data_IF_474626300958
#
_entry.id   IF_474626300958
#
_cell.length_a   1.000
_cell.length_b   1.000
_cell.length_c   1.000
_cell.angle_alpha   90.00
_cell.angle_beta   90.00
_cell.angle_gamma   90.00
#
_symmetry.space_group_name_H-M   'P 1'
#
loop_
_entity.id
_entity.type
_entity.pdbx_description
1 polymer ?
#
# COMPACT_ATOMS: atom_id res chain seq x y z
N UNK A 1 -10.00 23.92 29.68
CA UNK A 1 -11.00 23.55 28.52
C UNK A 1 -9.84 22.81 27.38
N UNK A 2 -9.80 21.59 26.98
CA UNK A 2 -9.55 20.64 26.12
C UNK A 2 -9.93 20.81 25.22
N UNK A 3 -8.98 21.89 24.05
CA UNK A 3 -9.22 21.98 22.52
C UNK A 3 -9.40 20.78 22.10
N UNK A 4 -10.73 20.14 21.45
CA UNK A 4 -10.83 18.99 21.19
C UNK A 4 -10.16 18.82 19.82
N UNK A 5 -9.50 17.99 19.55
CA UNK A 5 -8.71 18.18 18.07
C UNK A 5 -9.95 18.19 17.10
N UNK A 6 -9.54 18.77 16.47
CA UNK A 6 -10.18 18.88 15.14
C UNK A 6 -9.96 17.78 14.45
N UNK A 7 -11.02 17.02 13.94
CA UNK A 7 -10.66 15.53 13.27
C UNK A 7 -11.40 15.81 11.98
N UNK A 8 -12.30 16.33 11.58
CA UNK A 8 -13.04 16.65 10.39
C UNK A 8 -12.86 17.65 9.57
N UNK A 9 -13.56 17.60 8.13
CA UNK A 9 -13.75 18.56 7.82
C UNK A 9 -15.16 18.04 6.48
N UNK A 10 -15.20 18.87 5.26
CA UNK A 10 -15.71 18.29 4.25
C UNK A 10 -15.32 17.15 3.64
N UNK A 11 -16.14 15.80 3.43
CA UNK A 11 -15.74 14.60 2.82
C UNK A 11 -15.47 14.99 1.20
N UNK A 12 -14.71 14.53 0.35
CA UNK A 12 -14.61 14.87 -1.17
C UNK A 12 -15.65 13.75 -1.73
N UNK A 13 -15.80 14.43 -2.90
CA UNK A 13 -17.31 13.87 -4.12
C UNK A 13 -16.02 13.12 -5.05
N UNK A 14 -16.51 12.02 -6.11
CA UNK A 14 -15.73 12.13 -6.83
C UNK A 14 -17.25 11.70 -7.69
N UNK A 15 -18.08 12.31 -8.92
CA UNK A 15 -18.59 12.25 -10.03
C UNK A 15 -17.78 11.57 -11.12
N UNK A 16 -18.69 10.47 -11.71
CA UNK A 16 -18.49 9.69 -12.96
C UNK A 16 -19.47 10.52 -13.64
N UNK A 17 -19.17 10.69 -14.72
CA UNK A 17 -19.74 11.58 -15.88
C UNK A 17 -19.82 11.27 -16.91
N UNK A 18 -21.24 10.94 -17.73
CA UNK A 18 -21.19 10.77 -19.02
C UNK A 18 -21.49 11.42 -19.68
N UNK A 19 -20.91 12.37 -20.86
CA UNK A 19 -21.43 12.90 -21.76
C UNK A 19 -21.72 14.35 -20.79
N UNK A 20 -21.08 14.37 -19.77
CA UNK A 20 -20.89 15.77 -18.76
C UNK A 20 -22.20 15.71 -17.38
N UNK A 21 -22.67 14.10 -17.77
CA UNK A 21 -24.58 13.87 -16.77
C UNK A 21 -23.72 13.11 -15.80
N UNK A 22 -23.97 13.35 -14.77
CA UNK A 22 -23.66 12.67 -13.72
C UNK A 22 -24.40 10.73 -13.66
N UNK A 23 -23.64 9.72 -14.01
CA UNK A 23 -23.66 8.87 -13.34
C UNK A 23 -23.54 7.85 -12.24
N UNK A 24 -22.89 8.63 -11.47
CA UNK A 24 -22.31 7.85 -10.13
C UNK A 24 -21.45 8.93 -9.39
N UNK A 25 -21.72 8.07 -8.08
CA UNK A 25 -21.25 9.42 -6.90
C UNK A 25 -20.29 8.67 -6.06
N UNK A 26 -19.05 9.04 -5.62
CA UNK A 26 -18.62 8.17 -4.44
C UNK A 26 -17.96 9.54 -3.30
N UNK A 27 -18.24 8.90 -2.16
CA UNK A 27 -18.04 9.81 -1.12
C UNK A 27 -16.28 9.00 -1.05
N UNK A 28 -15.66 10.15 -1.03
CA UNK A 28 -13.95 10.13 -0.42
C UNK A 28 -13.38 10.53 0.43
N UNK A 29 -12.35 9.91 1.59
CA UNK A 29 -11.64 10.25 2.56
C UNK A 29 -10.62 10.49 2.68
N UNK A 30 -10.00 11.80 3.16
CA UNK A 30 -8.29 11.69 2.90
C UNK A 30 -7.80 11.93 4.05
N UNK A 31 -6.77 11.60 4.92
CA UNK A 31 -5.86 12.24 5.60
C UNK A 31 -4.47 12.46 5.06
N UNK A 32 -3.59 13.21 5.54
CA UNK A 32 -2.40 13.78 5.35
C UNK A 32 -1.67 13.44 6.85
N UNK A 33 -0.81 12.80 7.04
CA UNK A 33 0.04 13.21 8.20
C UNK A 33 1.20 13.56 7.98
N UNK A 34 2.18 13.60 9.01
CA UNK A 34 3.52 14.00 9.30
C UNK A 34 3.80 12.92 9.77
N UNK A 35 5.63 12.50 9.59
CA UNK A 35 6.38 11.34 10.57
C UNK A 35 6.15 11.41 12.19
N UNK A 36 5.81 12.51 12.99
CA UNK A 36 5.32 12.26 14.59
C UNK A 36 3.87 12.13 14.69
N UNK A 37 3.15 11.78 13.56
CA UNK A 37 1.53 11.08 13.63
C UNK A 37 0.89 12.30 13.84
N UNK A 38 1.03 13.35 13.31
CA UNK A 38 0.10 14.87 13.88
C UNK A 38 -0.44 14.64 12.35
N UNK A 39 -2.04 14.95 12.16
CA UNK A 39 -3.18 15.35 11.14
C UNK A 39 -2.58 16.71 10.85
N UNK A 40 -2.00 16.46 9.00
CA UNK A 40 -1.64 18.51 9.08
C UNK A 40 -2.91 18.59 8.18
N UNK A 41 -3.90 17.97 7.40
CA UNK A 41 -5.19 18.19 6.35
C UNK A 41 -5.80 16.92 6.62
N UNK A 42 -7.35 17.14 6.00
CA UNK A 42 -8.01 15.96 6.08
C UNK A 42 -9.28 16.77 5.11
N UNK A 43 -9.73 15.50 4.86
CA UNK A 43 -11.16 15.76 3.84
C UNK A 43 -12.06 14.66 4.63
N UNK A 44 -13.51 15.06 4.96
CA UNK A 44 -14.22 13.94 5.70
C UNK A 44 -13.26 13.43 7.14
N UNK A 45 -13.21 12.67 7.44
CA UNK A 45 -12.61 11.96 8.89
C UNK A 45 -11.31 11.78 9.21
N UNK A 46 -10.16 12.04 9.75
CA UNK A 46 -9.08 11.18 10.15
C UNK A 46 -9.43 9.92 10.83
N UNK A 47 -10.40 9.49 11.78
CA UNK A 47 -10.91 8.54 12.49
C UNK A 47 -11.41 7.72 11.71
N UNK A 48 -11.65 7.82 10.72
CA UNK A 48 -12.70 6.74 9.91
C UNK A 48 -11.87 5.38 9.92
N UNK A 49 -12.35 4.23 10.08
CA UNK A 49 -11.77 3.30 10.30
C UNK A 49 -12.12 2.43 9.07
N UNK A 50 -10.85 1.34 8.52
CA UNK A 50 -10.65 0.97 7.37
C UNK A 50 -10.08 -0.24 7.46
N UNK A 51 -9.88 -1.55 6.96
CA UNK A 51 -9.04 -2.38 6.51
C UNK A 51 -7.77 -1.58 6.01
N UNK A 52 -6.69 -2.10 6.39
CA UNK A 52 -5.63 -1.75 5.38
C UNK A 52 -5.38 -2.27 4.05
N UNK A 53 -5.75 -3.54 4.32
CA UNK A 53 -5.19 -4.29 3.40
C UNK A 53 -3.79 -4.30 2.33
N UNK A 54 -3.68 -4.55 1.80
CA UNK A 54 -2.59 -4.78 0.52
C UNK A 54 -1.71 -3.32 0.75
N UNK A 55 -2.41 -2.45 1.03
CA UNK A 55 -1.23 -1.23 1.53
C UNK A 55 -0.34 -1.35 2.72
N UNK A 56 -0.40 -2.38 3.70
CA UNK A 56 0.07 -2.90 4.53
C UNK A 56 1.59 -3.71 4.49
N UNK A 57 1.39 -3.95 2.79
CA UNK A 57 3.23 -4.65 2.44
C UNK A 57 4.25 -4.03 2.56
N UNK A 58 4.40 -2.96 2.58
CA UNK A 58 5.59 -2.19 2.92
C UNK A 58 6.36 -2.73 4.37
N UNK A 59 5.04 -2.53 5.29
CA UNK A 59 5.35 -2.47 6.58
C UNK A 59 5.71 -4.02 6.82
N UNK A 60 4.73 -5.20 6.06
CA UNK A 60 5.42 -6.55 6.19
C UNK A 60 6.90 -7.02 6.03
N UNK A 61 7.04 -6.29 4.49
CA UNK A 61 8.32 -6.41 4.24
C UNK A 61 9.53 -5.80 5.12
N UNK A 62 8.66 -5.53 6.16
CA UNK A 62 9.98 -5.12 7.58
C UNK A 62 10.55 -6.53 8.07
N UNK A 63 9.64 -7.56 8.16
CA UNK A 63 10.23 -8.81 8.91
C UNK A 63 11.34 -9.59 8.21
N UNK A 64 11.36 -8.85 6.82
CA UNK A 64 12.69 -9.66 5.81
C UNK A 64 13.84 -8.63 5.92
N UNK A 65 13.66 -7.23 5.66
CA UNK A 65 15.02 -6.15 5.92
C UNK A 65 15.06 -6.58 7.56
N UNK A 66 14.31 -6.55 8.69
CA UNK A 66 15.17 -6.68 10.26
C UNK A 66 15.77 -7.65 10.31
N UNK A 67 15.59 -8.64 9.75
CA UNK A 67 15.90 -10.35 10.15
C UNK A 67 17.53 -10.56 9.91
N UNK A 68 17.89 -9.78 8.71
CA UNK A 68 18.75 -10.40 7.63
C UNK A 68 18.67 -11.24 6.70
N UNK A 69 17.10 -12.02 6.23
CA UNK A 69 16.41 -12.59 5.19
C UNK A 69 17.43 -12.27 3.86
N UNK A 70 17.73 -10.96 3.52
CA UNK A 70 17.84 -10.58 2.06
C UNK A 70 19.74 -10.96 2.35
N UNK A 71 19.89 -10.74 3.46
CA UNK A 71 21.40 -10.87 2.90
C UNK A 71 21.89 -12.50 3.22
N UNK A 72 21.16 -13.01 3.94
CA UNK A 72 20.89 -14.61 4.51
C UNK A 72 20.92 -15.46 2.56
N UNK A 73 20.33 -15.17 2.17
CA UNK A 73 20.16 -15.89 0.98
C UNK A 73 20.01 -14.96 -0.93
N UNK A 74 20.74 -14.13 -0.25
CA UNK A 74 21.62 -13.02 -1.68
C UNK A 74 20.16 -12.54 -2.23
N UNK A 75 19.29 -12.23 -1.67
CA UNK A 75 17.91 -11.32 -1.98
C UNK A 75 18.42 -10.02 -2.91
N UNK A 76 17.73 -9.44 -3.93
CA UNK A 76 18.09 -8.28 -4.22
C UNK A 76 16.82 -7.13 -4.23
N UNK A 77 17.23 -5.78 -4.63
CA UNK A 77 16.24 -5.12 -4.47
C UNK A 77 15.42 -4.83 -5.14
N UNK A 78 14.87 -6.19 -6.44
CA UNK A 78 14.29 -6.81 -6.87
C UNK A 78 12.97 -8.13 -6.09
N UNK A 79 13.99 -8.40 -5.63
CA UNK A 79 13.66 -9.51 -4.67
C UNK A 79 12.12 -8.84 -3.61
N UNK A 80 12.97 -7.58 -3.07
CA UNK A 80 12.51 -7.03 -2.23
C UNK A 80 10.86 -6.58 -2.38
N UNK A 81 11.39 -5.50 -3.67
CA UNK A 81 10.03 -5.24 -5.20
C UNK A 81 9.12 -6.35 -4.68
N UNK A 82 9.25 -7.06 -4.97
CA UNK A 82 7.90 -7.96 -5.01
C UNK A 82 7.28 -8.84 -4.02
N UNK A 83 8.19 -8.55 -2.94
CA UNK A 83 7.50 -8.88 -1.78
C UNK A 83 6.48 -7.98 -1.32
N UNK A 84 6.64 -6.41 -1.62
CA UNK A 84 5.77 -5.30 -1.54
C UNK A 84 4.71 -5.54 -2.28
N UNK A 85 4.85 -6.39 -3.54
CA UNK A 85 3.58 -6.21 -4.59
C UNK A 85 2.46 -6.67 -4.29
N UNK A 86 1.15 -5.92 -5.00
CA UNK A 86 0.24 -6.77 -5.24
C UNK A 86 0.09 -6.67 -7.33
N UNK A 87 1.08 -7.85 -7.19
CA UNK A 87 1.24 -8.09 -8.43
C UNK A 87 0.26 -8.33 -9.33
N UNK A 88 0.53 -8.88 -11.17
CA UNK A 88 -0.43 -8.89 -11.96
C UNK A 88 -0.36 -10.66 -12.28
N UNK A 89 0.60 -10.96 -11.43
CA UNK A 89 0.65 -12.56 -12.15
C UNK A 89 1.19 -12.95 -13.41
N UNK A 90 2.46 -11.52 -13.88
CA UNK A 90 3.09 -11.77 -15.10
C UNK A 90 4.51 -13.13 -14.68
N UNK A 91 4.68 -13.42 -16.06
CA UNK A 91 5.93 -14.63 -15.93
C UNK A 91 7.00 -14.13 -15.38
N UNK A 92 7.74 -12.44 -15.48
CA UNK A 92 8.57 -11.93 -15.01
C UNK A 92 8.15 -12.14 -13.64
N UNK A 93 7.08 -11.35 -13.14
CA UNK A 93 6.93 -11.02 -11.62
C UNK A 93 6.59 -12.92 -10.37
N UNK A 94 6.18 -13.80 -11.74
CA UNK A 94 6.44 -15.50 -11.21
C UNK A 94 7.91 -15.89 -10.67
N UNK A 95 8.39 -15.55 -11.79
CA UNK A 95 9.93 -15.89 -11.95
C UNK A 95 10.75 -15.34 -10.72
N UNK A 96 9.89 -13.51 -10.21
CA UNK A 96 10.67 -12.93 -9.17
C UNK A 96 10.42 -13.63 -7.71
N UNK A 97 9.23 -14.22 -8.09
CA UNK A 97 8.72 -14.87 -6.93
C UNK A 97 9.28 -16.19 -6.36
N UNK A 98 9.10 -17.29 -7.37
CA UNK A 98 9.89 -18.45 -7.96
C UNK A 98 11.43 -17.85 -7.39
N UNK A 99 11.70 -17.22 -7.81
CA UNK A 99 13.65 -17.20 -7.22
C UNK A 99 13.75 -16.71 -6.06
N UNK A 100 12.71 -15.72 -4.94
CA UNK A 100 12.56 -15.85 -3.49
C UNK A 100 12.77 -17.47 -2.75
N UNK A 101 11.76 -18.06 -3.22
CA UNK A 101 11.77 -19.24 -3.02
C UNK A 101 12.80 -20.23 -3.34
N UNK A 102 13.23 -20.29 -3.94
CA UNK A 102 14.53 -21.08 -4.85
C UNK A 102 15.45 -20.75 -3.87
N UNK A 103 15.88 -19.25 -3.77
CA UNK A 103 17.28 -19.26 -2.97
C UNK A 103 16.83 -19.57 -1.45
N UNK A 104 15.78 -20.00 -1.29
CA UNK A 104 15.54 -19.91 0.67
C UNK A 104 15.12 -21.44 0.71
N UNK A 105 15.41 -22.28 -0.58
CA UNK A 105 15.49 -24.05 -0.85
C UNK A 105 14.15 -24.38 -0.35
N UNK A 106 13.23 -23.73 -0.63
CA UNK A 106 11.75 -24.06 -1.21
C UNK A 106 11.15 -23.81 -1.83
N UNK A 107 9.81 -25.30 -1.52
CA UNK A 107 9.25 -25.62 -2.68
C UNK A 107 7.92 -24.63 -3.01
N UNK A 108 7.56 -24.21 -4.14
CA UNK A 108 6.12 -23.24 -4.72
C UNK A 108 5.12 -24.10 -3.77
N UNK A 109 4.97 -25.26 -3.72
CA UNK A 109 3.47 -26.26 -2.98
C UNK A 109 3.68 -25.41 -1.01
N UNK A 110 4.54 -24.71 -0.60
CA UNK A 110 4.57 -24.27 0.77
C UNK A 110 3.35 -22.90 0.53
N UNK A 111 3.57 -22.35 -0.57
CA UNK A 111 2.45 -21.36 -0.30
C UNK A 111 1.05 -21.35 -0.15
N UNK A 112 0.39 -20.51 0.49
CA UNK A 112 -0.85 -20.94 1.29
C UNK A 112 -1.79 -19.72 0.65
N UNK A 113 -1.04 -18.95 -0.34
CA UNK A 113 -2.34 -18.03 -1.16
C UNK A 113 -2.98 -18.63 -1.77
N UNK A 114 -4.52 -17.95 -2.16
CA UNK A 114 -4.90 -19.20 -3.01
C UNK A 114 -4.42 -19.11 -4.88
N UNK A 115 -5.21 -20.41 -5.25
CA UNK A 115 -5.01 -19.73 -6.95
C UNK A 115 -5.91 -18.56 -7.32
N UNK A 116 -4.90 -17.82 -8.18
CA UNK A 116 -6.40 -16.83 -8.65
C UNK A 116 -6.88 -17.65 -9.51
N UNK A 117 -8.31 -17.42 -9.81
CA UNK A 117 -9.34 -17.85 -11.08
C UNK A 117 -8.28 -17.91 -12.34
N UNK A 118 -8.74 -18.56 -13.32
CA UNK A 118 -8.43 -19.24 -14.33
C UNK A 118 -6.70 -19.00 -14.54
N UNK A 119 -5.77 -19.12 -13.30
CA UNK A 119 -4.75 -19.36 -13.33
C UNK A 119 -3.92 -21.10 -12.70
N UNK A 120 -2.68 -21.59 -12.65
CA UNK A 120 -2.73 -22.57 -12.54
C UNK A 120 -1.60 -22.84 -11.13
N UNK A 121 -0.93 -21.58 -10.67
CA UNK A 121 -0.62 -21.62 -9.57
C UNK A 121 -0.16 -20.30 -8.56
N UNK A 122 -0.41 -20.68 -7.31
CA UNK A 122 0.16 -19.68 -5.85
C UNK A 122 0.65 -18.76 -6.41
N UNK A 123 1.91 -18.95 -7.21
CA UNK A 123 2.93 -17.89 -7.60
C UNK A 123 2.02 -16.92 -8.30
N UNK A 124 1.04 -17.39 -8.93
CA UNK A 124 0.46 -15.92 -10.42
C UNK A 124 -0.55 -15.04 -9.17
N UNK A 125 -0.89 -15.51 -8.19
CA UNK A 125 -1.57 -14.49 -6.95
C UNK A 125 -1.12 -13.51 -6.60
N UNK A 126 -1.63 -12.30 -6.76
CA UNK A 126 -0.85 -11.37 -6.43
C UNK A 126 -0.47 -10.93 -5.13
N UNK A 127 -0.54 -11.66 -4.00
CA UNK A 127 -0.07 -11.96 -2.99
C UNK A 127 1.39 -12.74 -2.68
N UNK A 128 1.22 -13.56 -3.81
CA UNK A 128 2.48 -14.73 -3.47
C UNK A 128 4.12 -14.04 -3.15
N UNK A 129 4.62 -12.83 -3.96
CA UNK A 129 5.78 -11.96 -2.89
C UNK A 129 5.58 -12.14 -1.59
N UNK A 130 4.60 -11.52 -1.03
CA UNK A 130 4.77 -10.88 0.16
C UNK A 130 4.60 -12.76 0.92
N UNK A 131 3.93 -13.93 0.58
CA UNK A 131 4.32 -15.09 1.20
C UNK A 131 5.44 -15.89 0.99
N UNK A 132 6.42 -15.22 -0.20
CA UNK A 132 7.67 -15.99 -0.62
C UNK A 132 8.47 -15.71 0.18
N UNK A 133 8.12 -13.77 0.84
CA UNK A 133 8.82 -13.25 2.00
C UNK A 133 9.24 -13.85 3.45
N UNK A 134 7.45 -13.94 3.47
CA UNK A 134 7.09 -14.49 5.07
C UNK A 134 8.01 -15.87 5.34
N UNK A 135 7.82 -16.81 4.19
CA UNK A 135 8.20 -18.01 3.98
C UNK A 135 10.00 -18.02 4.13
N UNK A 136 10.55 -17.02 4.06
CA UNK A 136 12.20 -16.96 3.57
C UNK A 136 12.55 -16.70 5.01
N UNK A 137 11.84 -16.15 5.54
CA UNK A 137 11.94 -15.42 7.34
C UNK A 137 12.10 -16.78 7.81
N UNK A 138 10.64 -17.53 7.75
CA UNK A 138 10.48 -18.87 8.36
C UNK A 138 11.47 -19.82 8.56
N UNK A 139 12.01 -19.27 7.09
CA UNK A 139 12.78 -20.79 7.16
C UNK A 139 14.28 -20.62 7.36
N UNK A 140 14.80 -18.96 7.64
CA UNK A 140 16.15 -18.79 7.90
C UNK A 140 15.57 -19.08 9.89
N UNK A 141 15.19 -19.10 10.15
CA UNK A 141 14.59 -18.53 11.75
C UNK A 141 14.18 -20.16 11.82
N UNK A 142 14.16 -21.01 11.29
CA UNK A 142 13.50 -22.48 11.70
C UNK A 142 12.56 -22.59 11.95
N UNK A 143 11.10 -21.64 11.74
CA UNK A 143 9.70 -21.58 12.20
C UNK A 143 8.95 -22.28 11.54
N UNK A 144 7.95 -22.77 11.85
CA UNK A 144 7.11 -23.85 10.67
C UNK A 144 6.59 -22.49 9.91
N UNK A 145 6.63 -24.16 9.03
CA UNK A 145 6.09 -23.38 7.39
C UNK A 145 4.83 -23.14 7.07
N UNK A 146 3.83 -24.69 7.56
CA UNK A 146 2.83 -24.94 7.07
C UNK A 146 1.38 -24.24 7.76
N UNK A 147 1.90 -23.25 8.95
CA UNK A 147 1.01 -22.29 9.61
C UNK A 147 1.44 -21.24 9.86
N UNK A 148 1.59 -20.47 8.70
CA UNK A 148 2.33 -19.15 9.02
C UNK A 148 1.32 -18.06 8.81
N UNK A 149 0.32 -18.37 8.64
CA UNK A 149 -0.81 -17.21 8.33
C UNK A 149 -1.61 -17.43 9.56
N UNK A 150 -1.33 -17.73 10.91
CA UNK A 150 -1.72 -18.57 11.80
C UNK A 150 -1.58 -17.00 12.64
N UNK A 151 -2.47 -16.42 13.43
CA UNK A 151 -1.89 -14.89 13.85
C UNK A 151 -1.11 -15.18 15.16
N UNK A 152 -1.27 -16.02 15.91
CA UNK A 152 0.08 -16.39 16.80
C UNK A 152 1.07 -17.21 15.92
N UNK A 153 1.44 -17.00 14.99
CA UNK A 153 2.82 -17.82 14.33
C UNK A 153 4.12 -16.95 14.46
N UNK A 154 5.01 -17.05 14.68
CA UNK A 154 6.11 -16.31 14.73
C UNK A 154 6.60 -15.01 13.95
N UNK A 155 6.19 -15.17 12.69
CA UNK A 155 6.12 -14.36 11.38
C UNK A 155 4.92 -13.35 11.79
N UNK A 156 3.86 -13.78 12.22
CA UNK A 156 2.64 -12.63 12.10
C UNK A 156 2.90 -11.73 13.49
N UNK A 157 3.21 -12.41 14.27
CA UNK A 157 3.75 -11.52 15.60
C UNK A 157 5.11 -10.59 15.57
N UNK A 158 6.19 -11.08 14.69
CA UNK A 158 6.98 -10.10 14.39
C UNK A 158 6.52 -8.98 13.64
N UNK A 159 5.29 -9.29 12.56
CA UNK A 159 5.08 -8.46 11.54
C UNK A 159 4.25 -7.45 11.99
N UNK A 160 3.04 -7.75 13.30
CA UNK A 160 1.81 -7.05 14.33
C UNK A 160 3.18 -6.06 14.64
N UNK A 161 4.14 -6.55 15.29
CA UNK A 161 5.18 -5.81 16.42
C UNK A 161 5.47 -4.78 15.87
N UNK A 162 6.57 -4.69 14.78
CA UNK A 162 6.89 -3.76 13.88
C UNK A 162 5.80 -2.92 13.44
N UNK A 163 4.47 -3.32 13.06
CA UNK A 163 3.49 -2.02 12.68
C UNK A 163 3.02 -1.57 14.01
N UNK A 164 2.97 -2.15 15.26
CA UNK A 164 2.89 -1.89 16.33
C UNK A 164 3.91 -0.41 17.38
N UNK A 165 4.88 -1.08 16.81
CA UNK A 165 6.37 -0.14 16.93
C UNK A 165 6.06 1.28 16.52
N UNK A 166 5.98 1.23 15.47
CA UNK A 166 5.85 2.32 14.28
C UNK A 166 4.60 3.49 14.63
N UNK A 167 3.26 2.94 15.17
CA UNK A 167 2.34 3.14 15.61
C UNK A 167 2.34 3.64 16.93
N UNK A 168 3.16 3.29 17.64
CA UNK A 168 3.35 3.43 19.12
C UNK A 168 2.22 3.24 19.90
N UNK A 169 2.11 1.89 19.58
CA UNK A 169 0.36 1.26 20.17
C UNK A 169 0.43 -0.31 20.50
N UNK A 170 0.16 -0.61 21.87
CA UNK A 170 0.03 -1.93 21.92
C UNK A 170 -0.43 -3.06 20.56
N UNK A 171 0.02 -4.11 20.75
CA UNK A 171 -0.19 -4.84 19.21
C UNK A 171 -1.66 -5.66 19.50
N UNK A 172 -1.71 -5.40 20.97
CA UNK A 172 -3.30 -5.97 21.37
C UNK A 172 -4.47 -5.29 21.38
N UNK A 173 -3.99 -3.74 20.85
CA UNK A 173 -5.44 -2.76 20.60
C UNK A 173 -5.50 -3.29 19.10
N UNK A 174 -4.43 -3.99 18.14
CA UNK A 174 -4.89 -3.83 16.68
C UNK A 174 -6.11 -4.81 16.51
N UNK A 175 -7.25 -4.50 16.19
CA UNK A 175 -8.49 -5.34 15.30
C UNK A 175 -7.40 -6.09 13.77
N UNK A 176 -7.61 -7.12 13.76
CA UNK A 176 -7.49 -8.42 12.99
C UNK A 176 -8.04 -9.40 12.08
N UNK A 177 -8.06 -8.70 10.73
CA UNK A 177 -9.35 -10.19 9.80
C UNK A 177 -8.56 -11.10 9.37
N UNK A 178 -8.41 -12.05 8.64
CA UNK A 178 -7.65 -12.54 7.70
C UNK A 178 -8.64 -11.49 5.90
N UNK A 179 -7.11 -11.14 5.24
CA UNK A 179 -7.23 -11.27 3.95
C UNK A 179 -7.70 -11.88 3.29
N UNK A 180 -8.03 -11.92 2.18
CA UNK A 180 -8.05 -12.98 0.71
C UNK A 180 -7.25 -13.79 0.54
N UNK A 181 -5.90 -13.69 0.68
CA UNK A 181 -4.81 -14.30 0.19
C UNK A 181 -4.50 -15.51 1.94
N UNK A 182 -5.53 -15.07 3.25
CA UNK A 182 -5.25 -15.64 4.05
C UNK A 182 -4.24 -15.37 4.81
N UNK A 183 -3.36 -13.84 4.55
CA UNK A 183 -2.70 -13.68 6.18
C UNK A 183 -3.30 -12.44 6.88
N UNK A 184 -2.95 -12.11 7.81
CA UNK A 184 -4.07 -11.15 8.81
C UNK A 184 -3.51 -9.83 8.06
N UNK A 185 -4.52 -8.96 8.61
CA UNK A 185 -4.74 -8.01 7.92
C UNK A 185 -5.50 -6.73 8.88
N UNK A 186 -5.16 -5.20 9.46
CA UNK A 186 -5.98 -4.63 10.80
C UNK A 186 -7.03 -3.98 10.32
N UNK A 187 -7.48 -3.58 11.08
CA UNK A 187 -8.70 -2.18 11.11
C UNK A 187 -7.69 -1.09 11.58
N UNK A 188 -7.26 -0.04 10.64
CA UNK A 188 -7.08 0.87 11.00
C UNK A 188 -7.87 2.61 10.88
N UNK A 189 -7.56 3.38 11.27
CA UNK A 189 -8.01 5.14 11.45
C UNK A 189 -6.84 5.29 10.01
N UNK A 190 -7.89 6.17 9.07
CA UNK A 190 -6.87 6.56 8.00
C UNK A 190 -5.71 7.52 8.47
N UNK A 191 -5.60 8.22 9.61
CA UNK A 191 -4.49 8.42 10.81
C UNK A 191 -3.59 8.24 11.12
N UNK A 192 -4.02 6.81 11.24
CA UNK A 192 -2.83 5.87 11.20
C UNK A 192 -2.10 5.27 9.85
N UNK A 193 -3.00 4.81 8.83
CA UNK A 193 -1.79 4.77 7.83
C UNK A 193 -1.48 5.88 7.21
N UNK A 194 -2.00 7.20 7.13
CA UNK A 194 -1.13 8.16 6.89
C UNK A 194 0.23 8.38 7.63
N UNK A 195 -0.15 8.34 8.71
CA UNK A 195 1.51 8.72 9.71
C UNK A 195 2.41 7.17 9.31
N UNK A 196 1.85 5.86 9.26
CA UNK A 196 3.03 4.77 8.70
C UNK A 196 3.32 5.11 7.47
N UNK A 197 2.39 5.77 6.42
CA UNK A 197 3.07 6.18 4.97
C UNK A 197 4.23 6.92 4.99
N UNK A 198 4.08 8.09 6.26
CA UNK A 198 4.71 9.53 6.43
C UNK A 198 6.11 8.71 7.00
N UNK A 199 5.85 8.13 8.11
CA UNK A 199 7.02 7.21 8.52
C UNK A 199 8.03 6.40 7.63
N UNK A 200 7.26 5.80 6.83
CA UNK A 200 8.01 5.31 5.64
C UNK A 200 8.48 6.13 4.62
N UNK A 201 8.18 7.09 4.38
CA UNK A 201 9.12 8.36 3.54
C UNK A 201 10.17 9.03 4.47
N UNK A 202 9.90 9.10 5.73
CA UNK A 202 11.26 9.71 6.54
C UNK A 202 12.65 8.55 6.75
N UNK A 203 13.17 9.32 5.85
CA UNK A 203 14.61 8.83 6.09
C UNK A 203 15.36 8.35 7.17
N UNK A 204 14.84 7.80 8.25
CA UNK A 204 15.17 7.92 10.05
C UNK A 204 15.44 6.88 10.19
N UNK A 205 14.87 5.81 8.77
CA UNK A 205 15.14 3.95 9.04
C UNK A 205 15.87 3.69 7.82
N UNK A 206 17.05 3.14 8.36
CA UNK A 206 17.65 2.11 7.10
C UNK A 206 16.77 0.89 6.20
N UNK A 207 16.23 0.43 7.42
CA UNK A 207 14.92 -0.74 6.55
C UNK A 207 14.20 -0.43 5.77
N UNK A 208 12.99 0.89 5.98
CA UNK A 208 12.69 1.15 5.58
C UNK A 208 12.60 2.06 4.32
N UNK A 209 13.74 2.79 4.36
CA UNK A 209 14.44 3.05 3.19
C UNK A 209 15.02 2.64 2.04
N UNK A 210 15.46 1.49 2.27
CA UNK A 210 15.97 -0.22 1.46
C UNK A 210 14.82 -0.30 1.14
N UNK A 211 13.04 -0.60 1.78
CA UNK A 211 12.12 -1.18 0.89
C UNK A 211 11.43 -0.26 0.05
N UNK A 212 11.75 1.38 0.48
CA UNK A 212 11.23 2.35 -0.63
C UNK A 212 12.03 2.11 -1.66
N UNK A 213 12.98 2.46 -1.71
CA UNK A 213 14.23 2.19 -2.65
C UNK A 213 13.84 1.29 -3.38
N UNK A 214 13.71 -0.11 -3.31
CA UNK A 214 12.73 -0.92 -3.61
C UNK A 214 12.26 -1.03 -4.58
N UNK A 215 10.47 -0.76 -3.82
CA UNK A 215 9.37 -0.14 -4.30
C UNK A 215 9.87 0.73 -5.85
N UNK A 216 10.62 1.54 -5.59
CA UNK A 216 10.56 3.04 -6.44
C UNK A 216 11.71 2.82 -7.68
N UNK A 217 12.71 2.26 -7.63
CA UNK A 217 13.51 1.27 -8.26
C UNK A 217 12.66 0.55 -9.60
N UNK A 218 11.51 -0.62 -8.83
CA UNK A 218 11.21 -1.53 -9.24
C UNK A 218 9.67 -1.43 -9.16
N UNK A 219 9.06 -0.52 -9.89
CA UNK A 219 7.57 0.50 -9.47
C UNK A 219 6.68 -1.49 -10.26
N UNK A 220 7.39 -1.55 -11.47
CA UNK A 220 6.86 -2.35 -12.12
C UNK A 220 6.64 -4.42 -11.61
N UNK A 221 7.12 -4.44 -10.70
CA UNK A 221 7.43 -5.19 -9.48
C UNK A 221 6.08 -5.50 -8.63
N UNK A 222 5.99 -4.00 -7.89
CA UNK A 222 5.21 -3.74 -7.31
C UNK A 222 3.50 -3.76 -7.41
N UNK A 223 3.51 -3.41 -8.53
CA UNK A 223 1.83 -3.18 -9.34
C UNK A 223 1.65 -3.72 -10.43
N UNK A 224 3.05 -3.89 -11.39
CA UNK A 224 2.98 -4.42 -13.21
C UNK A 224 2.63 -2.75 -14.05
N UNK A 225 3.44 -2.87 -14.94
CA UNK A 225 2.60 -1.90 -16.09
C UNK A 225 1.27 -1.63 -16.10
N UNK A 226 1.18 -0.33 -16.45
CA UNK A 226 -0.17 0.29 -16.65
C UNK A 226 -0.71 0.52 -14.90
N UNK A 227 -0.64 0.13 -13.61
CA UNK A 227 -1.18 0.45 -12.98
C UNK A 227 -0.83 1.76 -12.10
N UNK A 228 -1.83 2.16 -11.59
CA UNK A 228 -1.86 3.22 -10.80
C UNK A 228 -0.03 3.79 -10.47
N UNK A 229 0.13 2.60 -9.06
CA UNK A 229 0.90 2.92 -8.27
C UNK A 229 2.57 3.07 -9.10
N UNK A 230 2.48 2.09 -10.25
CA UNK A 230 3.92 1.82 -11.02
C UNK A 230 4.17 3.70 -11.83
N UNK A 231 3.07 3.57 -12.56
CA UNK A 231 2.91 5.06 -13.10
C UNK A 231 3.32 6.28 -12.43
N UNK A 232 2.82 6.26 -10.90
CA UNK A 232 3.19 7.52 -10.05
C UNK A 232 4.28 7.22 -9.95
N UNK A 233 5.01 6.40 -9.37
CA UNK A 233 6.35 6.38 -8.99
C UNK A 233 7.02 6.44 -10.46
N UNK A 234 6.89 5.74 -11.51
CA UNK A 234 7.78 6.33 -12.75
C UNK A 234 7.59 7.82 -12.99
N UNK A 235 6.65 8.31 -12.85
CA UNK A 235 6.57 9.94 -13.03
C UNK A 235 7.35 10.80 -11.77
N UNK A 236 7.25 10.50 -11.00
CA UNK A 236 7.71 10.69 -9.78
C UNK A 236 8.97 10.21 -8.99
N UNK A 237 10.06 9.79 -10.28
CA UNK A 237 11.40 9.02 -9.40
C UNK A 237 12.18 9.49 -8.46
N UNK A 238 11.95 9.00 -7.25
CA UNK A 238 12.55 9.12 -6.16
C UNK A 238 11.54 10.35 -5.02
N UNK A 239 10.95 10.90 -5.41
CA UNK A 239 9.82 11.73 -4.89
C UNK A 239 8.51 11.37 -4.42
N UNK A 240 7.93 9.84 -4.88
CA UNK A 240 6.62 9.44 -4.20
C UNK A 240 7.27 8.03 -3.84
N UNK A 241 6.13 7.38 -2.92
CA UNK A 241 6.47 6.02 -2.93
C UNK A 241 4.86 5.74 -2.62
N UNK A 242 4.35 5.05 -3.75
CA UNK A 242 2.75 4.46 -3.65
C UNK A 242 2.12 3.05 -3.41
N UNK A 243 1.49 2.31 -2.58
CA UNK A 243 1.00 1.42 -2.38
C UNK A 243 -0.66 1.57 -2.29
N UNK A 244 -1.55 0.68 -3.43
CA UNK A 244 -2.94 -0.01 -3.32
C UNK A 244 -3.42 -0.78 -2.17
N UNK A 245 -4.35 -0.58 -1.77
CA UNK A 245 -5.26 -1.43 -1.06
C UNK A 245 -6.49 -1.76 -1.53
N UNK A 246 -7.08 -3.19 -1.52
CA UNK A 246 -8.40 -3.07 -1.90
C UNK A 246 -9.48 -2.50 -0.99
N UNK A 247 -10.76 -2.20 -1.67
CA UNK A 247 -11.94 -1.65 -0.96
C UNK A 247 -11.23 -0.06 -1.38
N UNK A 248 -11.26 0.63 -1.92
CA UNK A 248 -10.87 1.94 -2.19
C UNK A 248 -9.59 2.76 -1.44
N UNK A 249 -8.70 2.26 -0.73
CA UNK A 249 -7.40 2.29 -0.10
C UNK A 249 -6.66 2.63 -1.15
N UNK A 250 -5.86 3.78 -1.11
CA UNK A 250 -4.39 4.21 -1.17
C UNK A 250 -3.78 5.09 -0.69
N UNK A 251 -2.87 4.69 -0.03
CA UNK A 251 -1.64 5.51 0.81
C UNK A 251 -0.36 5.53 -0.57
N UNK A 252 0.04 7.05 0.06
CA UNK A 252 1.20 7.66 -0.61
C UNK A 252 1.76 7.94 0.18
N UNK A 253 3.38 8.14 0.22
CA UNK A 253 4.19 8.89 0.64
C UNK A 253 5.58 9.57 -0.17
N UNK A 254 5.30 11.19 0.79
CA UNK A 254 6.31 12.22 0.01
C UNK A 254 7.89 12.10 0.54
N UNK A 255 8.82 11.32 -0.08
CA UNK A 255 10.09 11.01 0.16
C UNK A 255 10.73 12.01 0.77
N UNK A 256 11.55 12.49 1.83
CA UNK A 256 12.54 13.72 2.26
C UNK A 256 11.87 14.78 3.64
N UNK A 257 10.11 14.34 3.20
CA UNK A 257 9.33 15.80 3.58
C UNK A 257 8.44 14.66 4.52
N UNK A 258 9.05 13.67 4.75
CA UNK A 258 8.25 12.73 6.07
C UNK A 258 6.93 12.59 6.10
N UNK A 259 6.15 13.13 4.91
CA UNK A 259 4.36 13.16 4.93
C UNK A 259 4.19 11.89 4.55
N UNK A 260 3.12 12.08 4.69
CA UNK A 260 2.36 10.49 3.95
C UNK A 260 0.28 10.68 3.95
N UNK A 261 -0.24 10.65 2.89
CA UNK A 261 -1.55 10.43 2.60
C UNK A 261 -1.78 9.24 2.20
N UNK A 262 -3.24 9.12 3.29
CA UNK A 262 -4.02 8.26 3.57
C UNK A 262 -5.48 8.18 2.60
N UNK A 263 -6.01 7.49 1.63
CA UNK A 263 -7.19 7.96 0.92
C UNK A 263 -8.18 6.55 0.87
N UNK A 264 -9.33 6.83 1.69
CA UNK A 264 -10.37 5.86 1.55
C UNK A 264 -11.66 6.45 0.26
N UNK A 265 -12.20 5.68 -0.67
CA UNK A 265 -13.56 5.51 -0.80
C UNK A 265 -14.14 4.84 -0.49
N UNK A 266 -15.61 5.30 0.42
CA UNK A 266 -16.40 4.63 1.35
C UNK A 266 -16.84 3.64 0.93
N UNK A 267 -17.39 3.81 -0.50
CA UNK A 267 -18.17 1.97 -1.35
C UNK A 267 -16.80 1.41 -2.23
N UNK A 268 -15.93 1.69 -1.62
CA UNK A 268 -14.50 0.70 -2.55
C UNK A 268 -14.20 0.53 -3.86
N UNK A 269 -14.83 1.77 -4.40
CA UNK A 269 -14.16 1.63 -6.09
C UNK A 269 -13.14 2.48 -6.19
N UNK A 270 -11.93 1.54 -7.09
CA UNK A 270 -10.68 1.97 -7.51
C UNK A 270 -10.98 2.96 -8.48
N UNK A 271 -11.85 3.44 -9.60
CA UNK A 271 -11.62 4.86 -10.03
C UNK A 271 -11.75 5.73 -9.58
N UNK A 272 -12.22 5.65 -8.21
CA UNK A 272 -12.55 6.63 -7.60
C UNK A 272 -11.71 7.57 -6.80
N UNK A 273 -10.52 6.00 -6.45
CA UNK A 273 -9.48 6.25 -5.32
C UNK A 273 -8.27 6.81 -6.71
N UNK A 274 -8.22 6.71 -7.26
CA UNK A 274 -7.25 7.02 -8.07
C UNK A 274 -7.33 8.59 -9.00
N UNK A 275 -8.54 8.96 -9.47
CA UNK A 275 -8.95 11.03 -9.39
C UNK A 275 -9.02 11.33 -8.17
N UNK A 276 -8.87 11.03 -7.06
CA UNK A 276 -8.85 11.93 -6.07
C UNK A 276 -7.26 11.29 -5.43
N UNK A 277 -6.37 10.76 -6.11
CA UNK A 277 -5.07 10.83 -5.65
C UNK A 277 -4.86 11.42 -6.64
N UNK A 278 -4.62 11.83 -7.83
CA UNK A 278 -3.87 13.04 -8.69
C UNK A 278 -4.70 14.03 -8.10
N UNK A 279 -5.69 14.14 -8.01
CA UNK A 279 -6.40 15.77 -7.42
C UNK A 279 -5.52 15.99 -6.23
N UNK A 280 -5.80 15.39 -5.25
CA UNK A 280 -4.70 15.81 -3.88
C UNK A 280 -3.75 16.06 -4.64
N UNK A 281 -2.60 15.10 -4.69
CA UNK A 281 -1.14 15.34 -5.32
C UNK A 281 -1.04 16.57 -6.15
N UNK A 282 -1.60 16.86 -7.11
CA UNK A 282 -1.47 18.15 -7.62
C UNK A 282 -1.81 19.41 -6.73
N UNK A 283 -3.42 19.21 -5.73
CA UNK A 283 -3.39 20.31 -4.91
C UNK A 283 -2.06 21.05 -4.08
N UNK A 284 -1.25 19.69 -3.05
CA UNK A 284 -0.44 19.52 -2.26
C UNK A 284 0.79 20.07 -3.03
N UNK A 285 1.10 19.91 -4.70
CA UNK A 285 2.46 19.98 -5.20
C UNK A 285 2.95 18.84 -5.59
N UNK A 286 2.89 17.86 -5.06
CA UNK A 286 3.58 16.59 -5.09
C UNK A 286 3.63 16.10 -6.21
N UNK A 287 3.22 16.42 -7.24
CA UNK A 287 3.46 15.93 -8.86
C UNK A 287 3.05 17.45 -9.37
N UNK A 288 4.00 17.57 -10.31
CA UNK A 288 3.76 18.38 -11.73
C UNK A 288 3.20 18.67 -11.92
N UNK A 289 2.35 19.25 -12.92
CA UNK A 289 1.08 19.58 -14.02
C UNK A 289 1.50 18.81 -15.38
N UNK A 290 2.46 18.49 -15.71
CA UNK A 290 2.62 16.90 -16.60
C UNK A 290 2.25 15.95 -16.63
N UNK A 291 3.03 15.59 -15.37
CA UNK A 291 2.68 14.05 -14.41
C UNK A 291 0.83 14.29 -13.96
N UNK A 292 0.66 15.28 -13.47
CA UNK A 292 -1.17 15.09 -13.62
C UNK A 292 -1.82 15.17 -14.60
N UNK A 293 -1.12 15.52 -15.87
CA UNK A 293 -2.21 15.97 -16.88
C UNK A 293 -1.60 14.10 -17.83
N UNK A 294 -0.60 13.37 -17.31
CA UNK A 294 -0.15 11.89 -18.01
C UNK A 294 -1.34 10.76 -17.19
N UNK A 295 -1.90 11.17 -15.68
CA UNK A 295 -1.82 10.07 -14.70
C UNK A 295 -3.32 10.31 -15.34
N UNK A 296 -4.15 11.76 -15.33
CA UNK A 296 -5.57 12.24 -15.77
C UNK A 296 -5.91 11.53 -16.99
N UNK A 297 -5.11 11.42 -17.99
CA UNK A 297 -5.45 11.01 -19.28
C UNK A 297 -5.82 9.13 -18.84
N UNK A 298 -4.98 8.79 -17.94
CA UNK A 298 -5.02 7.23 -18.04
C UNK A 298 -5.78 6.87 -17.35
N UNK A 299 -6.21 7.64 -15.74
CA UNK A 299 -7.14 6.79 -15.15
C UNK A 299 -8.25 7.63 -14.52
N UNK A 300 -8.31 9.40 -15.40
CA UNK A 300 -9.74 9.69 -14.85
C UNK A 300 -10.41 9.97 -15.47
N UNK A 301 -9.94 9.93 -16.99
CA UNK A 301 -10.40 9.56 -18.88
C UNK A 301 -10.87 8.67 -18.86
N UNK A 302 -12.16 8.40 -18.78
CA UNK A 302 -12.38 6.26 -18.99
C UNK A 302 -12.91 6.33 -20.49
N UNK A 303 -12.23 6.67 -20.96
CA UNK A 303 -12.88 6.75 -22.73
C UNK A 303 -13.06 8.47 -23.25
N UNK A 304 -13.70 7.65 -24.39
CA UNK A 304 -15.07 8.95 -24.95
C UNK A 304 -15.80 9.90 -24.24
N UNK A 305 -16.03 9.48 -23.74
CA UNK A 305 -17.53 9.83 -23.24
C UNK A 305 -17.66 9.93 -21.61
N UNK A 306 -16.90 9.56 -21.16
CA UNK A 306 -16.77 9.35 -19.65
C UNK A 306 -15.52 9.74 -18.82
N UNK A 307 -15.61 10.41 -17.72
CA UNK A 307 -14.73 10.60 -16.98
C UNK A 307 -14.89 10.87 -15.59
N UNK A 308 -14.27 11.47 -14.91
CA UNK A 308 -14.55 11.53 -13.43
C UNK A 308 -14.19 12.43 -12.97
N UNK A 309 -14.74 13.79 -12.11
CA UNK A 309 -14.75 14.69 -11.96
C UNK A 309 -14.37 15.08 -10.08
N UNK A 310 -13.87 15.24 -9.57
CA UNK A 310 -13.37 15.37 -8.25
C UNK A 310 -13.58 16.93 -7.72
N UNK A 311 -14.71 17.16 -6.62
CA UNK A 311 -14.60 17.82 -6.00
C UNK A 311 -14.66 17.97 -4.18
N UNK A 312 -14.10 19.42 -4.02
CA UNK A 312 -13.57 19.59 -2.88
C UNK A 312 -12.28 19.44 -2.35
N UNK A 313 -11.75 19.45 -1.53
CA UNK A 313 -9.87 20.03 -0.96
C UNK A 313 -10.06 19.65 0.22
N UNK A 314 -8.57 19.19 0.68
CA UNK A 314 -7.77 18.92 2.02
C UNK A 314 -8.11 20.33 2.40
N UNK A 315 -8.59 20.14 3.76
CA UNK A 315 -8.29 20.96 4.53
C UNK A 315 -7.29 21.17 6.21
N UNK A 316 -6.86 22.10 6.68
CA UNK A 316 -6.03 22.38 7.81
C UNK A 316 -7.10 22.70 9.05
N UNK A 317 -6.36 21.18 9.99
CA UNK A 317 -7.70 21.39 11.11
C UNK A 317 -7.79 22.31 12.05
#
# INVERSE_FOLDING_TARGET
MTMGKRTQATALEVRLLREGIIESKHIVQAVVCDERGRVLTVAGNSETAAFIRSALKPFQALAVTTTGTLERYDLSDRDLAIITSSHKGTIEQVRQVFNILWRADLDPTVLQCPIPEGKRSPLEYNCSGKHAGMLAVCQQRHWPLNNYLERKHPIQQLILGKVAELLRMPAEEFISAHDDCGAPTYLMQLGQMASLYALLASSSNLDMERIVRAMTHHPAMVAGDGEFDTELMRLTPGELVSKSGAEGVQCIGRLGEGMGLAIKVMDGAKRAKHAVAIHLLQQMGWISPSAAESLSEKFVTLGKYKRLEVIGELSFL
#
